data_IF_288863618700
#
_entry.id   IF_288863618700
#
_cell.length_a   1.000
_cell.length_b   1.000
_cell.length_c   1.000
_cell.angle_alpha   90.00
_cell.angle_beta   90.00
_cell.angle_gamma   90.00
#
_symmetry.space_group_name_H-M   'P 1'
#
loop_
_entity.id
_entity.type
_entity.pdbx_description
1 polymer ?
#
# COMPACT_ATOMS: atom_id res chain seq x y z
N UNK A 1 -31.91 -24.65 12.52
CA UNK A 1 -31.02 -23.00 11.76
C UNK A 1 -30.83 -22.12 12.76
N UNK A 2 -32.39 -21.86 13.88
CA UNK A 2 -32.32 -20.36 14.75
C UNK A 2 -31.16 -20.71 15.69
N UNK A 3 -31.00 -21.65 16.27
CA UNK A 3 -29.72 -21.85 17.96
C UNK A 3 -28.60 -21.49 16.83
N UNK A 4 -28.03 -21.74 15.50
CA UNK A 4 -26.64 -21.33 15.43
C UNK A 4 -27.15 -19.49 14.85
N UNK A 5 -27.70 -18.70 14.63
CA UNK A 5 -27.82 -17.59 14.28
C UNK A 5 -28.01 -17.00 15.27
N UNK A 6 -28.88 -17.42 16.44
CA UNK A 6 -28.78 -16.20 17.45
C UNK A 6 -27.96 -16.50 18.51
N UNK A 7 -26.89 -17.23 18.52
CA UNK A 7 -25.66 -17.42 18.80
C UNK A 7 -24.46 -17.00 18.53
N UNK A 8 -24.66 -16.68 17.25
CA UNK A 8 -23.62 -15.95 16.27
C UNK A 8 -23.66 -14.12 17.22
N UNK A 9 -25.28 -13.56 16.60
CA UNK A 9 -25.37 -12.72 17.05
C UNK A 9 -24.98 -12.10 18.56
N UNK A 10 -24.89 -13.11 19.49
CA UNK A 10 -24.37 -12.64 21.27
C UNK A 10 -22.90 -12.49 21.47
N UNK A 11 -22.24 -13.42 20.32
CA UNK A 11 -20.58 -13.05 20.37
C UNK A 11 -20.60 -12.17 19.76
N UNK A 12 -20.95 -11.73 18.68
CA UNK A 12 -20.47 -10.23 17.84
C UNK A 12 -21.06 -9.08 18.68
N UNK A 13 -22.19 -9.29 18.53
CA UNK A 13 -22.70 -8.02 19.89
C UNK A 13 -22.18 -7.80 21.17
N UNK A 14 -21.51 -8.97 21.94
CA UNK A 14 -20.26 -8.77 22.99
C UNK A 14 -19.60 -8.04 22.40
N UNK A 15 -18.94 -8.22 21.83
CA UNK A 15 -17.37 -8.15 20.97
C UNK A 15 -17.80 -6.19 20.40
N UNK A 16 -18.86 -6.21 20.10
CA UNK A 16 -19.25 -4.37 19.98
C UNK A 16 -19.64 -3.27 20.96
N UNK A 17 -20.39 -4.54 21.64
CA UNK A 17 -20.65 -3.67 23.16
C UNK A 17 -19.33 -3.68 23.99
N UNK A 18 -18.48 -4.30 24.04
CA UNK A 18 -17.42 -4.23 24.62
C UNK A 18 -15.85 -3.22 23.70
N UNK A 19 -16.27 -2.54 22.52
CA UNK A 19 -15.75 -1.59 21.81
C UNK A 19 -16.22 -0.44 22.18
N UNK A 20 -17.87 -0.06 21.95
CA UNK A 20 -18.53 1.22 22.31
C UNK A 20 -18.48 1.54 23.72
N UNK A 21 -18.29 0.53 24.67
CA UNK A 21 -17.92 1.01 26.29
C UNK A 21 -17.22 1.73 26.17
N UNK A 22 -16.07 1.60 25.51
CA UNK A 22 -14.85 2.49 25.14
C UNK A 22 -14.35 3.42 24.46
N UNK A 23 -15.51 3.92 23.44
CA UNK A 23 -14.82 4.74 22.64
C UNK A 23 -16.30 5.71 22.35
N UNK A 24 -16.48 6.00 23.31
CA UNK A 24 -18.11 6.91 23.14
C UNK A 24 -17.86 8.14 22.34
N UNK A 25 -16.82 8.81 22.42
CA UNK A 25 -16.64 10.24 22.01
C UNK A 25 -16.78 9.88 20.30
N UNK A 26 -15.79 8.88 20.15
CA UNK A 26 -15.53 8.12 18.64
C UNK A 26 -16.75 7.87 17.93
N UNK A 27 -17.89 7.08 18.80
CA UNK A 27 -19.25 6.81 18.03
C UNK A 27 -20.41 8.27 17.67
N UNK A 28 -20.37 9.31 18.75
CA UNK A 28 -20.63 10.65 18.38
C UNK A 28 -19.81 11.40 17.62
N UNK A 29 -18.69 11.38 17.24
CA UNK A 29 -18.12 12.14 15.85
C UNK A 29 -18.50 11.08 14.70
N UNK A 30 -18.77 9.74 14.71
CA UNK A 30 -19.19 9.09 13.55
C UNK A 30 -20.40 9.50 13.38
N UNK A 31 -21.55 9.91 13.70
CA UNK A 31 -22.44 9.68 13.92
C UNK A 31 -22.71 11.14 13.73
N UNK A 32 -22.06 12.23 13.82
CA UNK A 32 -21.72 13.47 13.26
C UNK A 32 -21.43 13.60 11.71
N UNK A 33 -20.54 12.45 11.27
CA UNK A 33 -19.75 12.50 10.06
C UNK A 33 -20.75 11.92 9.32
N UNK A 34 -21.47 10.64 9.44
CA UNK A 34 -22.56 10.39 8.73
C UNK A 34 -23.62 11.84 8.16
N UNK A 35 -23.73 12.98 8.83
CA UNK A 35 -24.37 14.08 8.79
C UNK A 35 -23.94 14.48 7.03
N UNK A 36 -22.37 14.74 6.86
CA UNK A 36 -21.66 15.38 5.94
C UNK A 36 -20.47 14.38 5.22
N UNK A 37 -20.73 13.32 5.77
CA UNK A 37 -19.98 12.26 4.52
C UNK A 37 -20.62 11.06 4.20
N UNK A 38 -20.57 10.58 2.90
CA UNK A 38 -21.26 9.22 2.76
C UNK A 38 -20.40 8.31 3.63
N UNK A 39 -21.23 7.57 4.11
CA UNK A 39 -20.82 6.37 5.47
C UNK A 39 -19.73 6.61 6.49
N UNK A 40 -20.33 8.42 7.17
CA UNK A 40 -19.66 8.93 8.05
C UNK A 40 -17.79 8.93 7.52
N UNK A 41 -17.13 8.57 6.34
CA UNK A 41 -15.91 8.72 6.26
C UNK A 41 -15.34 9.00 4.45
N UNK A 42 -14.60 9.68 4.36
CA UNK A 42 -13.82 9.97 3.16
C UNK A 42 -12.82 8.74 3.07
N UNK A 43 -12.42 7.95 4.11
CA UNK A 43 -11.49 6.87 3.85
C UNK A 43 -12.11 5.90 4.48
N UNK A 44 -12.92 5.36 3.13
CA UNK A 44 -13.10 3.82 3.32
C UNK A 44 -12.09 2.66 3.75
N UNK A 45 -11.06 2.75 3.24
CA UNK A 45 -9.65 1.91 3.17
C UNK A 45 -9.47 1.76 5.05
N UNK A 46 -10.15 2.63 5.96
CA UNK A 46 -9.69 2.44 7.20
C UNK A 46 -10.46 2.48 7.97
N UNK A 47 -11.29 2.73 7.35
CA UNK A 47 -12.86 2.03 8.61
C UNK A 47 -13.00 0.87 9.22
N UNK A 48 -13.58 0.49 10.22
CA UNK A 48 -14.42 -0.62 10.78
C UNK A 48 -15.39 -0.64 11.07
N UNK A 49 -16.04 -1.78 11.04
CA UNK A 49 -17.44 -2.04 11.43
C UNK A 49 -17.31 -2.11 13.69
N UNK A 50 -18.33 -1.50 14.54
CA UNK A 50 -19.02 -0.57 14.04
C UNK A 50 -19.20 1.12 13.44
N UNK A 51 -17.60 1.15 13.93
CA UNK A 51 -17.70 2.74 13.67
C UNK A 51 -15.80 2.74 13.40
N UNK A 52 -15.31 3.30 13.12
CA UNK A 52 -13.85 3.78 12.98
C UNK A 52 -13.78 4.73 14.42
N UNK A 53 -12.12 4.52 15.40
CA UNK A 53 -11.79 5.25 16.40
C UNK A 53 -11.27 6.34 15.38
N UNK A 54 -11.16 7.14 16.13
CA UNK A 54 -11.04 8.73 15.86
C UNK A 54 -10.13 9.21 16.29
N UNK A 55 -8.67 8.84 15.47
CA UNK A 55 -7.34 9.40 16.21
C UNK A 55 -6.56 10.77 16.44
N UNK A 56 -6.07 11.24 17.20
CA UNK A 56 -6.17 12.59 17.39
C UNK A 56 -4.48 13.02 17.07
N UNK A 57 -3.54 11.72 17.81
CA UNK A 57 -2.54 12.21 18.19
C UNK A 57 -1.84 10.59 17.60
N UNK A 58 -0.63 10.70 16.93
CA UNK A 58 0.54 9.78 16.99
C UNK A 58 1.73 9.99 16.88
N UNK A 59 2.61 8.96 17.42
CA UNK A 59 3.84 9.17 18.29
C UNK A 59 4.60 8.02 18.28
N UNK A 60 5.86 7.97 17.78
CA UNK A 60 6.70 6.58 17.00
C UNK A 60 5.43 5.75 16.26
N UNK A 61 5.61 4.74 16.50
CA UNK A 61 5.11 3.14 16.23
C UNK A 61 3.53 3.23 16.84
N UNK A 62 3.22 4.65 17.80
CA UNK A 62 1.79 4.23 18.35
C UNK A 62 0.60 5.63 17.79
N UNK A 63 -0.49 5.29 17.87
CA UNK A 63 -1.35 6.34 17.81
C UNK A 63 -2.54 6.26 18.94
N UNK A 64 -3.04 7.25 19.26
CA UNK A 64 -4.01 7.88 20.79
C UNK A 64 -5.53 8.32 19.63
N UNK A 65 -6.63 7.76 20.51
CA UNK A 65 -8.09 8.26 20.06
C UNK A 65 -8.76 9.39 20.94
N UNK A 66 -9.29 9.76 20.10
CA UNK A 66 -10.32 11.07 21.03
C UNK A 66 -10.82 10.52 22.18
N UNK A 67 -11.00 9.46 22.45
CA UNK A 67 -11.60 8.60 23.54
C UNK A 67 -10.29 7.69 24.79
N UNK A 68 -9.25 8.47 24.42
CA UNK A 68 -7.69 8.29 25.20
C UNK A 68 -7.07 7.11 25.04
N UNK A 69 -7.84 5.80 24.13
CA UNK A 69 -7.02 5.02 24.40
C UNK A 69 -5.80 5.30 23.04
N UNK A 70 -4.29 3.99 23.21
CA UNK A 70 -3.47 4.00 22.47
C UNK A 70 -3.29 2.63 22.13
N UNK A 71 -3.04 2.71 20.61
CA UNK A 71 -2.55 1.49 19.96
C UNK A 71 -1.01 1.56 19.62
N UNK A 72 -1.09 0.31 19.58
CA UNK A 72 0.22 0.11 18.60
C UNK A 72 0.05 0.02 17.01
N UNK A 73 0.27 1.08 16.12
CA UNK A 73 -0.19 1.41 14.87
C UNK A 73 1.04 -0.12 13.67
N UNK A 74 0.01 -0.46 13.11
CA UNK A 74 0.60 -1.59 11.79
C UNK A 74 -0.59 -0.67 10.82
N UNK A 75 -1.32 0.44 10.80
CA UNK A 75 -2.07 0.47 9.56
C UNK A 75 -0.87 2.05 8.87
N UNK A 76 0.10 2.64 9.97
CA UNK A 76 0.84 3.67 9.30
C UNK A 76 0.35 4.04 7.90
N UNK A 77 -1.02 4.54 8.24
CA UNK A 77 -1.78 5.20 7.32
C UNK A 77 -1.79 4.56 5.89
N UNK A 78 -1.47 3.36 5.68
CA UNK A 78 -1.65 2.68 4.32
C UNK A 78 -0.38 2.47 3.72
N UNK A 79 0.35 2.73 4.62
CA UNK A 79 2.39 2.12 5.12
C UNK A 79 2.84 3.71 4.10
N UNK A 80 2.69 5.06 3.97
CA UNK A 80 3.81 6.24 4.09
C UNK A 80 4.93 6.28 5.60
N UNK A 81 4.35 6.03 6.46
CA UNK A 81 5.15 6.25 7.99
C UNK A 81 5.82 5.04 8.48
N UNK A 82 6.79 5.23 6.91
CA UNK A 82 8.12 4.04 7.67
C UNK A 82 9.04 4.06 8.90
N UNK A 83 9.37 5.46 9.37
CA UNK A 83 10.09 6.13 10.68
C UNK A 83 8.99 6.24 11.87
N UNK A 84 7.60 5.95 11.24
CA UNK A 84 6.73 6.34 12.59
C UNK A 84 6.50 7.66 12.62
N UNK A 85 5.46 7.95 13.68
CA UNK A 85 4.83 9.42 13.63
C UNK A 85 5.93 10.38 14.46
N UNK A 86 5.59 11.31 13.95
CA UNK A 86 6.60 12.21 14.50
C UNK A 86 8.18 12.18 14.75
N UNK A 87 9.08 11.32 13.08
CA UNK A 87 10.17 10.66 13.77
C UNK A 87 10.77 12.83 13.72
N UNK A 88 11.94 12.70 14.72
CA UNK A 88 12.35 14.24 15.04
C UNK A 88 13.10 15.00 14.06
N UNK A 89 13.75 14.22 12.38
CA UNK A 89 14.74 14.76 12.02
C UNK A 89 13.80 15.24 10.29
N UNK A 90 12.54 14.27 10.72
CA UNK A 90 11.65 14.77 9.28
C UNK A 90 10.71 16.13 10.04
N UNK A 91 10.40 16.29 11.48
CA UNK A 91 9.55 16.89 11.56
C UNK A 91 10.32 18.14 11.84
N UNK A 92 11.60 18.59 12.22
CA UNK A 92 12.68 19.65 11.65
C UNK A 92 12.59 19.77 10.46
N UNK A 93 12.54 18.97 9.48
CA UNK A 93 13.03 19.40 7.78
C UNK A 93 11.42 20.23 7.87
N UNK A 94 10.19 19.91 8.04
CA UNK A 94 9.29 20.05 7.78
C UNK A 94 9.28 21.75 8.68
N UNK A 95 9.53 21.27 9.61
CA UNK A 95 9.52 22.98 10.41
C UNK A 95 10.25 24.12 10.00
N UNK A 96 11.53 23.67 9.42
CA UNK A 96 12.33 24.85 8.41
C UNK A 96 11.60 25.33 7.10
N UNK A 97 10.89 24.39 6.51
CA UNK A 97 10.32 24.62 5.39
C UNK A 97 9.17 25.42 5.70
N UNK A 98 8.41 25.34 6.85
CA UNK A 98 7.31 26.12 7.03
C UNK A 98 7.52 27.70 7.30
N UNK A 99 9.20 27.64 7.65
CA UNK A 99 9.77 29.25 8.12
C UNK A 99 9.41 29.68 6.80
N UNK A 100 10.10 29.17 5.53
CA UNK A 100 10.47 29.28 4.38
C UNK A 100 8.80 29.43 3.19
N UNK A 101 7.69 28.85 4.06
CA UNK A 101 6.54 29.17 3.47
C UNK A 101 5.70 27.32 2.47
N UNK A 102 4.75 27.31 2.34
CA UNK A 102 4.19 26.41 2.58
C UNK A 102 4.40 25.77 1.28
N UNK A 103 3.72 26.33 -0.43
CA UNK A 103 3.44 26.92 -1.31
C UNK A 103 4.36 27.93 -2.08
N UNK A 104 5.46 27.72 -2.87
CA UNK A 104 5.86 28.84 -3.58
C UNK A 104 5.60 28.94 -4.67
N UNK A 105 5.79 29.89 -5.71
CA UNK A 105 5.30 30.09 -6.99
C UNK A 105 6.28 29.39 -7.85
N UNK A 106 7.22 29.11 -7.51
CA UNK A 106 8.44 28.52 -8.26
C UNK A 106 9.13 27.19 -8.12
N UNK A 107 9.71 26.40 -8.98
CA UNK A 107 10.93 25.51 -8.40
C UNK A 107 11.13 25.42 -7.32
N UNK A 108 11.83 24.70 -6.47
CA UNK A 108 12.64 24.58 -5.40
C UNK A 108 13.81 23.92 -5.32
N UNK A 109 14.59 24.09 -4.58
CA UNK A 109 16.38 23.28 -4.55
C UNK A 109 15.75 21.70 -3.58
N UNK A 110 14.35 21.81 -3.25
CA UNK A 110 14.83 20.21 -2.77
C UNK A 110 13.47 19.23 -3.36
N UNK A 111 12.69 19.68 -4.57
CA UNK A 111 12.42 18.70 -5.44
C UNK A 111 13.80 18.05 -6.19
N UNK A 112 14.88 19.17 -6.51
CA UNK A 112 15.89 18.58 -7.50
C UNK A 112 16.82 17.54 -5.77
N UNK A 113 17.16 17.78 -5.23
CA UNK A 113 17.77 17.15 -4.05
C UNK A 113 16.97 15.90 -3.79
N UNK A 114 15.67 15.85 -3.41
CA UNK A 114 15.07 14.67 -3.93
C UNK A 114 14.68 13.78 -4.96
N UNK A 115 14.47 14.22 -6.16
CA UNK A 115 14.75 13.58 -7.34
C UNK A 115 16.04 12.78 -7.53
N UNK A 116 17.26 13.41 -6.90
CA UNK A 116 18.89 12.92 -6.74
C UNK A 116 18.81 12.00 -6.09
N UNK A 117 18.23 11.75 -4.77
CA UNK A 117 18.17 10.83 -3.70
C UNK A 117 17.31 9.70 -4.68
N UNK A 118 16.13 10.08 -4.84
CA UNK A 118 15.25 9.03 -5.43
C UNK A 118 16.07 8.33 -7.15
N UNK A 119 16.91 8.79 -7.97
CA UNK A 119 17.61 8.53 -8.92
C UNK A 119 18.52 7.63 -8.20
N UNK A 120 19.50 8.46 -7.28
CA UNK A 120 20.84 7.58 -6.63
C UNK A 120 20.12 6.65 -5.86
N UNK A 121 19.21 5.92 -5.71
CA UNK A 121 18.68 4.68 -5.02
C UNK A 121 17.89 3.91 -6.22
N UNK A 122 17.44 3.83 -7.11
CA UNK A 122 16.74 3.29 -7.91
C UNK A 122 17.79 2.77 -9.65
N UNK A 123 17.81 1.73 -9.65
CA UNK A 123 18.35 1.46 -11.04
C UNK A 123 18.02 1.88 -12.37
N UNK A 124 16.39 1.65 -12.19
CA UNK A 124 16.06 1.93 -13.79
C UNK A 124 15.37 3.43 -13.85
N UNK A 125 16.01 4.36 -13.19
CA UNK A 125 14.98 5.46 -13.69
C UNK A 125 16.64 6.57 -14.21
N UNK A 126 16.05 8.10 -15.17
CA UNK A 126 16.95 8.27 -15.38
C UNK A 126 16.68 10.10 -14.91
N UNK A 127 15.29 10.19 -15.21
CA UNK A 127 14.71 11.56 -14.58
C UNK A 127 13.20 11.05 -14.14
N UNK A 128 13.14 11.86 -13.09
CA UNK A 128 11.71 12.08 -11.66
C UNK A 128 10.64 12.93 -12.28
N UNK A 129 9.65 12.61 -12.36
CA UNK A 129 8.41 13.74 -12.41
C UNK A 129 7.45 13.40 -11.53
N UNK A 130 7.55 14.54 -10.35
CA UNK A 130 6.68 14.41 -9.15
C UNK A 130 5.44 14.76 -9.51
N UNK A 131 4.47 14.35 -8.87
CA UNK A 131 3.20 14.23 -8.45
C UNK A 131 2.12 14.57 -7.73
N UNK A 132 0.69 14.36 -7.44
CA UNK A 132 0.56 14.80 -5.58
C UNK A 132 -0.28 13.24 -5.37
N UNK A 133 0.22 12.50 -5.90
CA UNK A 133 -0.57 11.20 -5.53
C UNK A 133 -0.15 9.84 -6.68
N UNK A 134 -0.32 8.53 -5.93
CA UNK A 134 0.40 7.41 -6.31
C UNK A 134 -0.87 6.81 -7.64
N UNK A 135 -2.20 7.66 -7.54
CA UNK A 135 -3.15 7.61 -8.62
C UNK A 135 -2.77 8.69 -9.85
N UNK A 136 -2.17 9.25 -9.22
CA UNK A 136 -1.91 10.39 -10.33
C UNK A 136 -0.30 9.83 -10.95
N UNK A 137 0.75 9.18 -10.22
CA UNK A 137 1.87 8.59 -10.68
C UNK A 137 1.15 7.17 -11.65
N UNK A 138 0.28 6.75 -11.29
CA UNK A 138 -0.55 6.07 -12.20
C UNK A 138 -0.94 6.41 -13.41
N UNK A 139 -1.57 6.98 -13.38
CA UNK A 139 -2.04 8.32 -14.69
C UNK A 139 -1.10 8.68 -15.41
N UNK A 140 -0.03 8.96 -14.77
CA UNK A 140 1.14 9.70 -15.42
C UNK A 140 1.79 8.28 -16.60
N UNK A 141 1.94 7.46 -15.41
CA UNK A 141 2.95 6.25 -16.05
C UNK A 141 2.29 5.67 -17.65
N UNK A 142 0.34 5.40 -17.02
CA UNK A 142 -0.50 5.02 -18.10
C UNK A 142 -0.21 5.74 -19.75
N UNK A 143 -0.12 7.13 -19.52
CA UNK A 143 -0.20 8.14 -20.55
C UNK A 143 1.15 8.01 -21.52
N UNK A 144 2.01 7.97 -20.89
CA UNK A 144 3.58 8.08 -21.39
C UNK A 144 3.78 6.67 -21.41
N UNK A 145 3.46 5.21 -21.17
CA UNK A 145 3.34 3.96 -22.12
C UNK A 145 2.90 4.50 -23.36
N UNK A 146 1.62 4.65 -23.14
CA UNK A 146 0.63 4.72 -24.85
C UNK A 146 1.19 6.21 -25.83
N UNK A 147 1.53 6.89 -24.77
CA UNK A 147 2.62 7.91 -25.70
C UNK A 147 3.69 7.44 -26.46
N UNK A 148 4.48 7.05 -25.82
CA UNK A 148 5.92 6.04 -26.11
C UNK A 148 5.41 5.14 -26.97
N UNK A 149 4.85 4.03 -27.07
CA UNK A 149 4.76 2.99 -27.84
C UNK A 149 3.64 2.76 -28.98
N UNK A 150 2.79 4.08 -29.14
CA UNK A 150 1.49 4.20 -29.63
C UNK A 150 0.62 2.91 -29.94
N UNK A 151 0.40 2.41 -28.76
CA UNK A 151 -0.03 1.32 -28.17
C UNK A 151 -1.34 1.60 -27.27
N UNK A 152 -2.67 1.13 -26.99
CA UNK A 152 -3.44 1.67 -26.19
C UNK A 152 -3.69 0.51 -25.12
N UNK A 153 -3.94 -0.94 -25.15
CA UNK A 153 -3.98 -1.78 -23.92
C UNK A 153 -2.99 -1.48 -22.95
N UNK A 154 -3.46 -2.43 -21.74
CA UNK A 154 -2.42 -2.68 -20.90
C UNK A 154 -2.97 -3.88 -20.17
N UNK A 155 -2.14 -4.53 -19.60
CA UNK A 155 -1.94 -6.02 -18.58
C UNK A 155 -1.62 -5.75 -17.36
N UNK A 156 -2.43 -6.04 -15.95
CA UNK A 156 -1.96 -5.91 -14.81
C UNK A 156 -2.67 -6.93 -14.23
N UNK A 157 -2.42 -7.42 -13.06
CA UNK A 157 -2.69 -8.53 -12.24
C UNK A 157 -4.07 -8.28 -11.66
N UNK A 158 -4.49 -9.38 -11.30
CA UNK A 158 -6.27 -9.44 -10.87
C UNK A 158 -5.99 -8.91 -9.40
N UNK A 159 -6.93 -8.53 -8.64
CA UNK A 159 -6.75 -7.85 -7.77
C UNK A 159 -5.81 -6.39 -6.92
N UNK A 160 -4.85 -6.21 -8.09
CA UNK A 160 -3.98 -4.96 -8.30
C UNK A 160 -4.64 -3.70 -8.20
N UNK A 161 -3.92 -2.79 -6.98
CA UNK A 161 -4.56 -1.67 -6.97
C UNK A 161 -3.70 -0.24 -7.84
N UNK A 162 -3.91 0.13 -8.91
CA UNK A 162 -3.19 1.30 -9.33
C UNK A 162 -3.43 2.44 -9.48
N UNK A 163 -4.48 2.76 -8.38
CA UNK A 163 -5.18 4.14 -8.17
C UNK A 163 -6.63 4.00 -8.27
N UNK A 164 -7.22 5.29 -8.21
CA UNK A 164 -9.00 5.56 -8.78
C UNK A 164 -9.00 6.00 -10.21
N UNK A 165 -7.86 5.95 -10.92
CA UNK A 165 -8.31 6.73 -12.05
C UNK A 165 -8.47 5.77 -13.12
N UNK A 166 -9.85 6.14 -14.30
CA UNK A 166 -10.81 5.03 -15.23
C UNK A 166 -9.82 4.40 -15.93
N UNK A 167 -8.68 4.88 -15.91
CA UNK A 167 -7.29 3.63 -16.76
C UNK A 167 -7.52 1.96 -16.39
N UNK A 168 -7.52 2.11 -14.84
CA UNK A 168 -7.52 1.48 -13.81
C UNK A 168 -8.64 0.62 -13.17
N UNK A 169 -9.61 1.32 -13.09
CA UNK A 169 -10.34 0.94 -12.28
C UNK A 169 -11.89 0.69 -12.98
N UNK A 170 -12.67 -0.63 -12.12
CA UNK A 170 -13.53 -0.70 -12.51
C UNK A 170 -14.55 -0.56 -11.64
N UNK A 171 -16.37 -0.58 -12.42
CA UNK A 171 -17.03 -0.57 -11.59
C UNK A 171 -18.12 0.20 -12.12
N UNK A 172 -19.31 1.02 -11.44
CA UNK A 172 -20.23 2.05 -12.33
C UNK A 172 -19.30 3.05 -12.49
N UNK A 173 -19.91 4.16 -13.22
CA UNK A 173 -19.33 5.24 -14.13
C UNK A 173 -17.95 5.15 -14.56
N UNK A 174 -17.21 3.92 -15.27
CA UNK A 174 -16.01 3.72 -16.24
C UNK A 174 -16.73 3.30 -17.46
N UNK A 175 -16.19 4.15 -18.35
CA UNK A 175 -16.61 3.49 -19.57
C UNK A 175 -16.37 2.62 -19.93
N UNK A 176 -17.12 2.18 -20.52
CA UNK A 176 -17.07 0.59 -21.08
C UNK A 176 -15.88 -0.04 -22.19
N UNK A 177 -15.38 1.12 -22.66
CA UNK A 177 -14.92 1.18 -24.02
C UNK A 177 -13.46 0.95 -22.96
N UNK A 178 -13.17 1.43 -21.70
CA UNK A 178 -11.17 2.20 -21.15
C UNK A 178 -11.32 0.89 -20.65
N UNK A 179 -12.46 -0.06 -20.02
CA UNK A 179 -12.39 -1.54 -19.74
C UNK A 179 -12.01 -2.91 -21.23
N UNK A 180 -12.40 -2.51 -21.66
CA UNK A 180 -11.62 -3.02 -23.26
C UNK A 180 -10.12 -2.91 -23.36
N UNK A 181 -9.61 -1.92 -22.60
CA UNK A 181 -8.30 -1.80 -22.62
C UNK A 181 -7.16 -2.39 -21.57
N UNK A 182 -7.69 -3.16 -20.86
CA UNK A 182 -7.11 -3.85 -19.89
C UNK A 182 -6.90 -5.01 -19.83
N UNK A 183 -6.47 -5.56 -20.21
CA UNK A 183 -6.05 -7.56 -19.62
C UNK A 183 -5.69 -7.52 -18.46
N UNK A 184 -6.38 -8.64 -17.85
CA UNK A 184 -6.09 -8.84 -16.49
C UNK A 184 -5.59 -10.35 -16.34
N UNK A 185 -4.60 -10.88 -15.81
CA UNK A 185 -4.20 -12.30 -15.27
C UNK A 185 -3.77 -12.49 -13.41
N UNK A 186 -3.93 -13.40 -13.31
CA UNK A 186 -3.65 -14.06 -12.27
C UNK A 186 -2.37 -13.66 -11.79
N UNK A 187 -2.11 -12.81 -10.41
CA UNK A 187 -0.31 -13.24 -10.10
C UNK A 187 0.06 -14.43 -9.84
N UNK A 188 1.53 -14.52 -9.84
CA UNK A 188 2.40 -15.31 -10.04
C UNK A 188 1.76 -16.63 -10.95
N UNK A 189 1.15 -16.59 -11.98
CA UNK A 189 1.12 -17.60 -12.82
C UNK A 189 1.73 -17.12 -13.84
N UNK A 190 2.61 -17.77 -14.51
CA UNK A 190 3.76 -16.60 -15.40
C UNK A 190 3.41 -17.65 -16.64
N UNK A 191 2.35 -18.69 -16.63
CA UNK A 191 2.06 -19.35 -18.13
C UNK A 191 1.01 -18.61 -18.67
N UNK A 192 -0.36 -17.78 -17.79
CA UNK A 192 -1.25 -16.98 -18.17
C UNK A 192 -0.77 -15.45 -18.49
N UNK A 193 0.73 -15.20 -18.16
CA UNK A 193 1.18 -13.71 -18.22
C UNK A 193 1.32 -13.89 -19.54
N UNK A 194 2.29 -14.81 -19.94
CA UNK A 194 3.18 -15.13 -21.13
C UNK A 194 2.25 -14.90 -22.06
N UNK A 195 1.43 -15.90 -22.14
CA UNK A 195 0.50 -16.30 -23.34
C UNK A 195 -0.46 -14.98 -23.59
N UNK A 196 -1.38 -14.83 -22.16
CA UNK A 196 -1.02 -13.24 -22.90
C UNK A 196 -0.61 -11.75 -23.56
N UNK A 197 0.37 -11.81 -22.95
CA UNK A 197 1.49 -11.11 -23.59
C UNK A 197 1.90 -11.26 -24.98
N UNK A 198 2.00 -13.09 -25.19
CA UNK A 198 1.96 -13.01 -27.06
C UNK A 198 0.65 -12.63 -27.58
N UNK A 199 -0.47 -13.21 -26.83
CA UNK A 199 -1.83 -12.70 -27.84
C UNK A 199 -1.94 -11.47 -27.90
N UNK A 200 -1.39 -10.30 -27.37
CA UNK A 200 -1.85 -8.96 -27.47
C UNK A 200 -0.49 -8.41 -27.84
N UNK A 201 0.63 -8.70 -27.81
CA UNK A 201 1.74 -7.76 -28.09
C UNK A 201 1.76 -6.43 -28.87
N UNK A 202 1.05 -6.83 -29.84
CA UNK A 202 1.09 -5.66 -30.63
C UNK A 202 0.14 -4.57 -30.69
N UNK A 203 -0.91 -4.73 -29.55
CA UNK A 203 -2.16 -4.04 -28.55
C UNK A 203 -1.46 -2.93 -27.53
N UNK A 204 -0.14 -4.04 -27.08
CA UNK A 204 -0.16 -4.11 -25.43
C UNK A 204 0.97 -2.83 -25.37
N UNK A 205 0.90 -1.45 -24.40
CA UNK A 205 1.25 -0.44 -24.54
C UNK A 205 2.30 -0.61 -23.39
N UNK A 206 2.11 -1.97 -22.00
CA UNK A 206 2.34 -2.38 -20.94
C UNK A 206 1.93 -2.94 -19.71
N UNK A 207 2.94 -3.62 -19.18
CA UNK A 207 2.62 -4.37 -18.17
C UNK A 207 2.59 -3.68 -17.00
N UNK A 208 1.61 -3.23 -15.76
CA UNK A 208 1.65 -2.63 -14.95
C UNK A 208 1.40 -3.83 -13.77
N UNK A 209 2.98 -3.91 -12.65
CA UNK A 209 2.45 -5.03 -11.56
C UNK A 209 2.98 -4.26 -10.67
N UNK A 210 2.37 -4.72 -9.49
CA UNK A 210 2.95 -4.36 -8.45
C UNK A 210 3.67 -5.53 -7.84
N UNK A 211 4.75 -5.27 -7.23
CA UNK A 211 5.59 -6.78 -6.82
C UNK A 211 5.66 -7.22 -5.92
N UNK A 212 4.81 -7.00 -5.04
CA UNK A 212 3.95 -7.79 -3.96
C UNK A 212 2.36 -6.83 -3.72
N UNK A 213 1.70 -8.13 -4.18
CA UNK A 213 -0.03 -7.88 -4.37
C UNK A 213 -0.23 -8.15 -3.09
N UNK A 214 -0.69 -6.58 -2.10
CA UNK A 214 -1.63 -6.64 -1.17
C UNK A 214 -0.89 -7.33 -0.11
N UNK A 215 0.66 -7.75 -0.35
CA UNK A 215 1.10 -8.20 0.89
C UNK A 215 1.69 -9.75 0.47
N UNK A 216 1.04 -10.22 -0.41
CA UNK A 216 1.62 -11.37 -1.15
C UNK A 216 2.93 -11.43 -1.96
N UNK A 217 4.11 -11.96 -1.63
CA UNK A 217 5.17 -12.10 -2.14
C UNK A 217 4.94 -12.69 -3.80
N UNK A 218 5.85 -12.26 -4.78
CA UNK A 218 6.17 -12.93 -5.82
C UNK A 218 6.86 -14.27 -5.41
N UNK A 219 6.23 -15.21 -5.89
CA UNK A 219 6.72 -16.58 -6.20
C UNK A 219 8.31 -16.36 -6.82
N UNK A 220 9.26 -17.20 -6.24
CA UNK A 220 10.49 -17.44 -6.49
C UNK A 220 11.05 -17.18 -8.19
N UNK A 221 11.43 -15.93 -8.50
CA UNK A 221 11.55 -15.90 -10.11
C UNK A 221 10.64 -15.32 -10.96
N UNK A 222 9.67 -14.99 -10.57
CA UNK A 222 8.23 -14.61 -10.96
C UNK A 222 8.62 -13.57 -11.55
N UNK A 223 9.31 -12.42 -10.79
CA UNK A 223 9.54 -10.69 -11.52
C UNK A 223 10.47 -11.35 -12.34
N UNK A 224 11.35 -11.96 -11.97
CA UNK A 224 12.48 -12.34 -13.27
C UNK A 224 11.84 -12.67 -14.42
N UNK A 225 10.83 -14.08 -14.54
CA UNK A 225 10.31 -14.27 -15.72
C UNK A 225 9.63 -13.37 -16.10
N UNK A 226 8.95 -12.55 -15.70
CA UNK A 226 7.80 -11.36 -16.08
C UNK A 226 8.91 -10.38 -17.03
N UNK A 227 10.01 -10.43 -16.11
CA UNK A 227 10.95 -9.31 -17.22
C UNK A 227 11.40 -9.97 -18.74
N UNK A 228 11.77 -10.86 -18.28
CA UNK A 228 12.46 -11.40 -19.61
C UNK A 228 10.99 -11.71 -20.52
N UNK A 229 9.64 -12.35 -20.21
CA UNK A 229 8.92 -12.28 -21.29
C UNK A 229 8.33 -10.95 -21.92
N UNK A 230 8.24 -9.88 -20.81
CA UNK A 230 7.98 -8.63 -21.40
C UNK A 230 9.04 -7.95 -22.62
N UNK A 231 10.42 -8.29 -22.02
CA UNK A 231 11.67 -7.90 -23.32
C UNK A 231 11.58 -8.71 -24.58
N UNK A 232 11.70 -9.79 -24.16
CA UNK A 232 11.01 -10.87 -25.59
C UNK A 232 10.36 -9.65 -26.58
N UNK A 233 9.41 -9.54 -26.41
CA UNK A 233 7.94 -9.07 -26.56
C UNK A 233 8.13 -7.82 -26.78
N UNK A 234 8.86 -6.60 -27.02
CA UNK A 234 9.17 -5.24 -26.62
C UNK A 234 7.65 -4.93 -25.91
N UNK A 235 7.36 -5.26 -25.01
CA UNK A 235 6.12 -4.73 -23.83
C UNK A 235 6.82 -3.81 -23.31
N UNK A 236 6.66 -2.89 -22.59
CA UNK A 236 7.09 -1.80 -21.79
C UNK A 236 6.95 -2.78 -19.82
N UNK A 237 7.58 -3.07 -19.23
CA UNK A 237 7.16 -3.26 -17.62
C UNK A 237 7.08 -2.26 -17.08
N UNK A 238 5.93 -1.99 -16.33
CA UNK A 238 5.85 -0.87 -15.07
C UNK A 238 5.78 -1.16 -13.67
N UNK A 239 6.65 -0.92 -13.11
CA UNK A 239 6.24 -1.15 -11.76
C UNK A 239 5.84 0.13 -11.01
N UNK A 240 4.71 -0.76 -10.08
CA UNK A 240 3.91 0.40 -9.48
C UNK A 240 4.94 -0.09 -8.16
N UNK A 241 5.66 0.97 -7.35
CA UNK A 241 6.26 0.93 -6.47
C UNK A 241 5.81 1.45 -5.18
N UNK A 242 4.16 2.31 -5.44
CA UNK A 242 3.92 3.19 -4.31
C UNK A 242 3.56 2.07 -2.69
N UNK A 243 3.80 0.98 -3.38
CA UNK A 243 3.78 0.17 -1.68
C UNK A 243 5.01 -0.20 -1.46
N UNK A 244 6.00 -0.44 -2.45
CA UNK A 244 6.78 -0.79 -2.34
C UNK A 244 8.30 -0.43 -2.42
N UNK A 245 8.43 0.87 -3.04
CA UNK A 245 9.62 1.73 -3.17
C UNK A 245 10.07 2.29 -2.13
N UNK A 246 11.49 1.64 -1.57
CA UNK A 246 11.64 2.30 -0.09
C UNK A 246 11.70 1.71 0.58
N UNK A 247 10.48 1.05 0.87
CA UNK A 247 9.89 0.08 1.71
C UNK A 247 10.79 -1.26 2.13
N UNK A 248 11.03 -2.03 1.24
CA UNK A 248 11.35 -3.28 0.87
C UNK A 248 13.58 -3.51 1.09
N UNK A 249 13.52 -2.48 0.46
CA UNK A 249 14.85 -2.02 0.83
C UNK A 249 15.29 -0.07 0.02
N UNK A 250 16.39 -0.01 0.13
CA UNK A 250 16.94 1.33 -0.58
C UNK A 250 16.13 1.38 -1.95
N UNK A 251 16.24 0.08 -2.59
CA UNK A 251 15.96 0.47 -4.14
C UNK A 251 14.36 -0.10 -4.50
N UNK A 252 13.70 -0.41 -3.33
CA UNK A 252 12.59 -0.66 -3.57
C UNK A 252 12.58 -2.19 -3.80
N UNK A 253 11.15 -3.02 -4.49
CA UNK A 253 11.23 -3.90 -5.04
C UNK A 253 12.70 -4.76 -5.85
N UNK A 254 12.80 -3.41 -7.18
CA UNK A 254 13.78 -3.52 -7.82
C UNK A 254 15.19 -4.13 -7.29
N UNK A 255 15.77 -3.50 -6.37
CA UNK A 255 16.56 -3.79 -5.51
C UNK A 255 16.47 -5.38 -4.88
N UNK A 256 15.33 -5.71 -4.08
CA UNK A 256 15.26 -6.61 -3.47
C UNK A 256 15.10 -8.29 -4.67
N UNK A 257 14.58 -8.02 -5.74
CA UNK A 257 14.17 -9.10 -6.77
C UNK A 257 15.59 -8.92 -7.76
N UNK A 258 16.29 -7.67 -7.99
CA UNK A 258 17.34 -7.84 -8.67
C UNK A 258 16.19 -7.59 -10.44
N UNK A 259 15.61 -6.68 -10.44
CA UNK A 259 14.40 -6.97 -11.73
C UNK A 259 14.55 -5.25 -11.63
N UNK A 260 14.94 -4.74 -13.31
CA UNK A 260 14.88 -3.71 -13.88
C UNK A 260 13.34 -3.25 -14.35
N UNK A 261 12.53 -2.28 -14.32
CA UNK A 261 11.47 -2.22 -15.03
C UNK A 261 12.00 -1.22 -16.13
N UNK A 262 11.13 -0.90 -17.12
CA UNK A 262 11.25 0.45 -17.61
C UNK A 262 10.83 1.76 -17.17
N UNK A 263 9.73 1.87 -16.08
CA UNK A 263 9.17 2.56 -15.72
C UNK A 263 9.19 2.23 -13.80
N UNK A 264 8.96 3.27 -13.13
CA UNK A 264 8.35 2.82 -11.52
C UNK A 264 7.65 4.26 -11.37
N UNK A 265 6.68 3.85 -10.70
CA UNK A 265 5.64 4.58 -9.89
C UNK A 265 6.02 4.23 -8.36
N UNK A 266 5.94 5.87 -8.19
CA UNK A 266 6.47 6.02 -6.72
C UNK A 266 5.09 6.53 -6.17
N UNK A 267 5.22 6.75 -4.67
CA UNK A 267 4.20 7.90 -3.73
C UNK A 267 4.69 7.18 -2.03
N UNK A 268 3.67 7.33 -1.15
CA UNK A 268 3.97 7.16 0.42
C UNK A 268 5.26 7.46 0.90
N UNK A 269 6.02 6.97 1.29
CA UNK A 269 6.79 6.94 1.19
C UNK A 269 8.19 8.09 1.41
N UNK A 270 7.63 8.58 -0.10
CA UNK A 270 8.74 9.46 -0.68
C UNK A 270 8.45 10.87 -0.26
N UNK A 271 7.06 11.02 0.32
CA UNK A 271 6.23 12.44 0.61
C UNK A 271 6.14 12.48 2.37
N UNK A 272 7.30 11.25 3.25
CA UNK A 272 7.51 11.40 4.33
C UNK A 272 6.11 11.75 5.31
N UNK A 273 5.14 11.27 4.84
CA UNK A 273 3.83 11.67 5.50
C UNK A 273 2.88 12.62 4.51
N UNK A 274 3.30 13.19 4.45
CA UNK A 274 2.50 13.96 2.81
C UNK A 274 2.17 13.32 1.58
N UNK A 275 0.83 14.04 0.88
CA UNK A 275 0.80 13.51 -0.19
C UNK A 275 1.48 13.78 -1.34
N UNK A 276 1.99 13.08 -2.02
CA UNK A 276 3.13 13.14 -3.30
C UNK A 276 3.23 11.25 -4.56
N UNK A 277 3.69 11.70 -5.20
CA UNK A 277 3.61 10.70 -5.95
C UNK A 277 5.07 10.85 -7.22
N UNK A 278 5.43 10.03 -7.83
CA UNK A 278 6.43 10.24 -8.80
C UNK A 278 6.38 9.16 -9.73
N UNK A 279 6.55 9.75 -10.77
CA UNK A 279 6.98 8.71 -12.11
C UNK A 279 8.70 9.08 -12.42
N UNK A 280 9.61 7.41 -12.40
CA UNK A 280 10.45 7.52 -12.59
C UNK A 280 10.67 6.56 -13.79
N UNK A 281 11.29 7.56 -15.20
CA UNK A 281 12.26 6.39 -16.60
C UNK A 281 13.19 7.02 -16.71
N UNK A 282 13.33 6.55 -18.02
CA UNK A 282 14.79 6.76 -18.63
C UNK A 282 14.06 7.71 -19.39
N UNK A 283 14.83 9.06 -19.76
CA UNK A 283 15.18 10.20 -20.46
C UNK A 283 14.49 10.56 -21.88
N UNK A 284 14.65 9.18 -22.48
CA UNK A 284 14.21 8.99 -24.17
C UNK A 284 12.21 8.84 -23.85
N UNK A 285 11.87 8.40 -22.89
CA UNK A 285 10.57 7.68 -22.31
C UNK A 285 9.72 9.10 -21.82
N UNK A 286 10.93 10.48 -21.70
CA UNK A 286 9.74 11.26 -20.94
C UNK A 286 10.08 12.79 -21.52
N UNK A 287 10.51 12.45 -23.21
CA UNK A 287 10.72 13.34 -24.28
C UNK A 287 9.61 13.86 -24.25
N UNK A 288 8.07 13.13 -24.45
CA UNK A 288 6.65 13.95 -24.54
C UNK A 288 6.23 14.70 -23.56
N UNK A 289 6.88 14.69 -22.55
CA UNK A 289 6.69 16.26 -21.65
C UNK A 289 7.17 17.30 -22.11
N UNK A 290 8.62 17.41 -22.96
CA UNK A 290 9.47 18.84 -23.35
C UNK A 290 8.59 19.42 -24.34
N UNK A 291 8.36 21.02 -24.49
CA UNK A 291 8.37 21.61 -24.95
C UNK A 291 8.88 21.01 -26.92
N UNK A 292 8.54 21.12 -27.61
CA UNK A 292 8.64 20.49 -29.22
C UNK A 292 10.07 21.55 -29.56
N UNK A 293 9.78 23.03 -29.30
CA UNK A 293 10.82 24.21 -29.94
C UNK A 293 11.15 25.14 -28.43
N UNK A 294 12.27 25.25 -28.29
CA UNK A 294 12.32 26.42 -27.67
C UNK A 294 12.52 27.70 -27.90
N UNK A 295 12.42 28.77 -28.35
CA UNK A 295 12.56 29.78 -29.42
C UNK A 295 12.78 31.15 -28.46
N UNK A 296 13.68 31.61 -28.20
CA UNK A 296 13.46 32.58 -27.32
C UNK A 296 12.89 32.86 -26.41
N UNK A 297 11.80 33.91 -26.08
CA UNK A 297 10.41 33.87 -25.58
C UNK A 297 9.67 33.05 -25.84
N UNK A 298 9.33 31.99 -27.16
CA UNK A 298 8.34 31.51 -27.26
C UNK A 298 8.59 30.06 -27.32
N UNK A 299 7.76 29.14 -25.95
CA UNK A 299 7.93 27.78 -25.72
C UNK A 299 6.74 27.06 -26.27
N UNK A 300 6.87 25.93 -27.42
CA UNK A 300 5.86 25.21 -27.81
C UNK A 300 4.99 24.27 -26.86
N UNK A 301 3.44 24.15 -26.70
CA UNK A 301 3.39 23.20 -25.66
C UNK A 301 3.74 21.92 -25.58
N UNK A 302 4.37 21.33 -24.72
CA UNK A 302 4.63 19.77 -24.40
C UNK A 302 3.53 18.81 -25.15
N UNK A 303 3.53 17.09 -25.71
CA UNK A 303 2.83 16.47 -26.15
C UNK A 303 2.19 16.01 -25.17
N UNK A 304 2.87 16.05 -24.17
CA UNK A 304 2.07 15.53 -22.87
C UNK A 304 2.17 16.29 -21.58
N UNK A 305 0.67 16.94 -21.60
CA UNK A 305 0.60 17.99 -20.57
C UNK A 305 0.45 17.66 -19.29
N UNK A 306 1.28 18.19 -18.09
CA UNK A 306 1.19 17.98 -16.79
C UNK A 306 1.49 19.04 -16.13
N UNK A 307 0.23 19.46 -15.63
CA UNK A 307 0.06 20.59 -14.84
C UNK A 307 -0.93 20.17 -13.34
N UNK A 308 -0.10 20.28 -12.25
CA UNK A 308 -0.79 20.01 -10.76
C UNK A 308 -0.68 21.26 -9.97
N UNK A 309 -0.90 22.14 -9.05
CA UNK A 309 -0.91 22.71 -7.94
C UNK A 309 0.18 22.11 -6.77
N UNK A 310 -0.22 20.99 -6.91
CA UNK A 310 0.82 20.35 -5.44
C UNK A 310 1.74 19.81 -6.02
N UNK A 311 2.18 19.47 -7.62
CA UNK A 311 3.23 18.75 -7.40
C UNK A 311 4.82 19.24 -6.98
N UNK A 312 5.64 18.44 -6.56
CA UNK A 312 6.32 19.13 -5.89
C UNK A 312 6.87 19.71 -4.65
N UNK A 313 5.29 19.79 -4.18
CA UNK A 313 4.97 20.36 -3.02
C UNK A 313 5.88 20.40 -2.03
N UNK A 314 6.81 21.92 -1.48
CA UNK A 314 8.13 22.03 -0.94
C UNK A 314 8.35 20.69 0.59
N UNK A 315 7.11 21.19 1.32
CA UNK A 315 6.74 20.27 2.53
C UNK A 315 7.04 19.18 2.50
N UNK A 316 6.12 18.60 1.22
CA UNK A 316 6.47 17.02 0.56
C UNK A 316 7.97 16.70 0.27
N UNK A 317 8.47 17.67 -0.01
CA UNK A 317 10.14 17.52 -0.35
C UNK A 317 10.77 17.72 0.44
N UNK A 318 10.82 18.42 1.31
CA UNK A 318 11.76 18.01 2.65
C UNK A 318 11.39 16.90 3.89
N UNK A 319 10.25 16.79 3.79
CA UNK A 319 10.19 15.91 4.20
C UNK A 319 10.27 13.94 4.00
N UNK A 320 9.92 13.90 2.34
CA UNK A 320 10.42 12.89 1.94
C UNK A 320 12.09 12.79 1.71
N UNK A 321 12.73 13.67 1.40
CA UNK A 321 14.19 13.60 1.41
C UNK A 321 14.63 13.35 2.68
N UNK A 322 14.07 14.18 3.93
CA UNK A 322 14.45 13.98 5.12
C UNK A 322 14.24 12.20 5.74
N UNK A 323 13.00 11.98 5.15
CA UNK A 323 12.70 10.67 5.58
C UNK A 323 13.48 9.66 4.84
N UNK A 324 13.80 9.59 3.47
CA UNK A 324 14.85 8.70 2.37
C UNK A 324 16.31 9.10 3.27
N UNK A 325 16.88 9.79 3.76
CA UNK A 325 18.20 9.98 4.51
C UNK A 325 18.24 8.95 6.04
N UNK A 326 17.15 9.00 6.68
CA UNK A 326 16.99 7.62 7.63
C UNK A 326 16.73 6.53 7.14
N UNK A 327 16.55 5.98 5.92
CA UNK A 327 16.25 4.57 5.52
C UNK A 327 17.88 3.95 5.45
N UNK A 328 18.60 3.96 6.70
CA UNK A 328 19.89 3.07 6.55
C UNK A 328 19.77 1.65 6.41
N UNK A 329 20.72 0.85 5.93
CA UNK A 329 20.71 -0.69 5.98
C UNK A 329 20.46 -1.01 6.98
N UNK A 330 20.67 -0.52 8.21
CA UNK A 330 20.45 -0.98 9.74
C UNK A 330 18.97 -0.71 10.00
N UNK A 331 18.12 0.55 9.18
CA UNK A 331 17.06 0.16 9.31
C UNK A 331 15.86 -0.70 8.74
N UNK A 332 16.93 -1.13 7.64
CA UNK A 332 16.32 -2.18 6.47
C UNK A 332 16.26 -3.42 7.48
N UNK A 333 17.65 -3.82 7.48
CA UNK A 333 17.59 -5.38 8.80
C UNK A 333 16.56 -4.81 9.87
N UNK A 334 16.38 -4.54 10.94
CA UNK A 334 15.82 -4.06 11.80
C UNK A 334 14.17 -4.34 11.54
N UNK A 335 13.82 -4.09 9.99
CA UNK A 335 12.40 -4.19 9.54
C UNK A 335 12.23 -5.15 9.07
N UNK A 336 13.45 -5.94 8.31
CA UNK A 336 13.07 -7.26 7.93
C UNK A 336 12.82 -8.07 9.23
N UNK A 337 13.55 -8.37 10.54
CA UNK A 337 13.75 -8.88 11.62
C UNK A 337 12.75 -8.56 12.23
N UNK A 338 12.36 -7.73 12.49
CA UNK A 338 10.48 -7.58 13.20
C UNK A 338 9.49 -8.16 12.30
N UNK A 339 9.65 -8.04 11.23
CA UNK A 339 9.11 -8.59 10.19
C UNK A 339 8.77 -9.74 10.35
N UNK A 340 9.75 -10.92 10.18
CA UNK A 340 9.91 -12.00 10.47
C UNK A 340 9.59 -12.80 11.76
N UNK A 341 9.95 -11.60 12.79
CA UNK A 341 9.40 -12.52 13.78
C UNK A 341 8.48 -12.11 14.07
N UNK A 342 7.14 -10.94 13.57
CA UNK A 342 5.89 -10.61 13.77
C UNK A 342 5.13 -12.30 13.35
N UNK A 343 5.50 -12.80 11.84
CA UNK A 343 5.12 -13.35 11.21
C UNK A 343 5.38 -15.04 11.96
N UNK A 344 6.02 -15.22 12.02
CA UNK A 344 6.61 -16.69 12.78
C UNK A 344 5.72 -16.60 14.13
N UNK A 345 5.98 -15.53 14.96
CA UNK A 345 4.84 -15.85 16.14
C UNK A 345 3.75 -15.96 15.74
N UNK A 346 3.27 -14.80 14.96
CA UNK A 346 1.40 -15.46 14.94
C UNK A 346 1.28 -16.61 14.14
N UNK A 347 1.88 -16.92 13.19
CA UNK A 347 1.97 -18.61 13.06
C UNK A 347 1.97 -19.53 14.17
N UNK A 348 2.74 -19.28 15.25
CA UNK A 348 3.06 -20.01 16.67
C UNK A 348 1.98 -19.45 17.19
N UNK A 349 1.16 -19.02 17.46
CA UNK A 349 0.22 -18.50 17.83
C UNK A 349 -1.19 -18.99 17.92
N UNK A 350 -1.39 -19.09 16.43
CA UNK A 350 -2.51 -19.29 15.62
C UNK A 350 -2.67 -21.55 15.68
N UNK A 351 -1.23 -22.45 16.09
CA UNK A 351 -0.72 -23.25 16.20
C UNK A 351 -1.17 -23.62 17.61
N UNK A 352 -1.37 -22.76 18.38
CA UNK A 352 -1.14 -23.09 20.07
C UNK A 352 -2.93 -22.70 20.30
N UNK A 353 -3.58 -21.93 19.44
CA UNK A 353 -4.59 -21.72 19.74
C UNK A 353 -5.39 -22.62 18.80
N UNK A 354 -5.00 -23.85 18.13
CA UNK A 354 -5.72 -24.66 17.42
C UNK A 354 -6.15 -24.39 16.40
N UNK A 355 -6.00 -23.43 15.53
CA UNK A 355 -6.51 -22.55 14.45
C UNK A 355 -5.80 -22.18 13.48
N UNK A 356 -5.70 -22.93 12.27
CA UNK A 356 -5.69 -23.29 10.94
C UNK A 356 -5.63 -21.56 10.02
N UNK A 357 -4.39 -21.08 10.23
CA UNK A 357 -4.13 -19.69 9.12
C UNK A 357 -2.94 -19.67 8.15
N UNK A 358 -3.00 -18.73 7.21
CA UNK A 358 -2.44 -18.59 6.30
C UNK A 358 -1.45 -17.10 6.84
N UNK A 359 -0.50 -16.60 6.77
CA UNK A 359 0.21 -15.51 7.54
C UNK A 359 1.57 -15.55 6.53
N UNK A 360 1.22 -14.14 5.34
CA UNK A 360 2.30 -13.89 4.27
C UNK A 360 2.83 -12.48 4.34
N UNK A 361 3.55 -12.31 3.71
CA UNK A 361 4.68 -11.12 3.93
C UNK A 361 5.68 -11.25 3.77
N UNK A 362 6.34 -9.93 3.55
CA UNK A 362 8.00 -9.88 2.80
C UNK A 362 8.37 -8.56 3.92
N UNK A 363 9.83 -8.33 4.21
CA UNK A 363 10.37 -7.27 5.00
C UNK A 363 8.93 -7.05 6.20
N UNK A 364 8.97 -5.42 5.85
CA UNK A 364 7.65 -4.94 6.72
C UNK A 364 6.82 -4.45 6.80
N UNK A 365 5.91 -6.09 5.68
CA UNK A 365 4.45 -5.73 5.43
C UNK A 365 3.94 -7.36 5.86
N UNK A 366 3.17 -7.41 6.50
CA UNK A 366 2.29 -8.48 6.85
C UNK A 366 0.63 -8.38 6.99
N UNK A 367 0.37 -10.15 6.71
CA UNK A 367 -1.23 -10.07 6.71
C UNK A 367 -1.25 -11.58 7.12
N UNK A 368 -2.94 -11.61 7.41
CA UNK A 368 -3.46 -13.14 7.64
C UNK A 368 -4.36 -13.23 7.15
N UNK A 369 -4.73 -14.55 6.96
CA UNK A 369 -5.62 -15.18 6.26
C UNK A 369 -6.59 -16.21 6.60
N UNK A 370 -7.86 -16.69 7.11
CA UNK A 370 -8.50 -17.39 7.82
C UNK A 370 -8.59 -18.40 6.99
N UNK A 371 -7.60 -19.07 6.30
CA UNK A 371 -8.09 -20.40 5.38
C UNK A 371 -7.36 -21.23 5.35
N UNK A 372 -7.02 -22.53 5.03
CA UNK A 372 -6.68 -23.61 4.61
C UNK A 372 -5.47 -23.67 3.55
N UNK A 373 -6.10 -22.83 2.65
CA UNK A 373 -5.27 -22.86 1.66
C UNK A 373 -4.57 -21.52 0.97
N UNK A 374 -3.21 -22.12 0.67
CA UNK A 374 -1.71 -21.55 0.52
C UNK A 374 -2.58 -20.49 -0.73
N UNK A 375 -1.30 -19.18 -0.29
CA UNK A 375 -2.07 -17.55 -0.48
C UNK A 375 -1.24 -17.08 -1.60
N UNK A 376 -1.25 -16.94 -2.65
CA UNK A 376 -0.35 -16.61 -4.05
C UNK A 376 -1.06 -15.83 -4.77
N UNK A 377 -2.05 -15.93 -4.55
CA UNK A 377 -2.59 -14.56 -5.92
C UNK A 377 -4.16 -14.07 -5.27
N UNK A 378 -4.83 -12.88 -6.22
CA UNK A 378 -6.03 -12.54 -5.49
C UNK A 378 -7.10 -13.62 -5.37
N UNK A 379 -7.33 -14.51 -6.10
CA UNK A 379 -7.76 -15.91 -6.17
C UNK A 379 -7.90 -16.46 -4.76
N UNK A 380 -6.88 -17.29 -4.58
CA UNK A 380 -7.14 -17.81 -3.28
C UNK A 380 -6.98 -17.00 -2.25
N UNK A 381 -6.36 -15.53 -2.34
CA UNK A 381 -6.66 -14.63 -0.94
C UNK A 381 -8.22 -14.77 -0.80
N UNK A 382 -9.15 -14.31 -2.19
CA UNK A 382 -10.67 -14.31 -1.90
C UNK A 382 -11.37 -15.95 -0.48
N UNK A 383 -10.19 -16.69 -0.78
CA UNK A 383 -10.89 -17.77 -0.01
C UNK A 383 -11.08 -17.77 1.97
N UNK A 384 -10.12 -16.63 2.44
CA UNK A 384 -9.83 -16.28 3.42
C UNK A 384 -11.36 -15.87 4.20
N UNK A 385 -11.93 -16.42 5.13
CA UNK A 385 -12.97 -15.87 5.68
C UNK A 385 -13.29 -14.33 6.35
N UNK A 386 -13.90 -13.73 5.40
CA UNK A 386 -13.89 -12.30 5.62
C UNK A 386 -14.56 -11.74 7.28
N UNK A 387 -15.68 -12.83 7.44
CA UNK A 387 -16.26 -12.63 8.67
C UNK A 387 -15.38 -13.21 9.94
N UNK A 388 -14.03 -14.13 10.28
CA UNK A 388 -13.66 -13.82 10.61
C UNK A 388 -12.37 -12.90 11.13
N UNK A 389 -11.90 -12.90 9.80
CA UNK A 389 -11.19 -11.76 9.50
C UNK A 389 -11.20 -10.18 10.42
N UNK A 390 -13.04 -9.79 10.71
CA UNK A 390 -13.67 -8.76 10.53
C UNK A 390 -13.17 -8.93 12.51
N UNK A 391 -13.74 -10.30 12.39
CA UNK A 391 -13.49 -9.89 14.32
C UNK A 391 -12.03 -10.13 14.72
N UNK A 392 -11.27 -10.67 14.10
CA UNK A 392 -9.59 -10.83 14.47
C UNK A 392 -9.47 -9.20 14.78
N UNK A 393 -9.73 -8.51 13.61
CA UNK A 393 -9.46 -6.93 13.53
C UNK A 393 -10.06 -6.27 14.69
N UNK A 394 -11.19 -6.22 14.90
CA UNK A 394 -12.18 -5.68 16.31
C UNK A 394 -11.95 -5.94 17.49
N UNK A 395 -11.12 -7.47 17.74
CA UNK A 395 -10.64 -8.18 18.97
C UNK A 395 -9.16 -7.22 19.24
N UNK A 396 -8.16 -7.18 18.39
CA UNK A 396 -7.17 -6.43 18.24
C UNK A 396 -7.49 -5.26 18.47
N UNK A 397 -7.79 -4.05 18.12
CA UNK A 397 -8.40 -2.72 18.53
C UNK A 397 -8.85 -2.76 19.68
N UNK A 398 -9.83 -3.61 20.13
CA UNK A 398 -10.13 -3.78 21.75
C UNK A 398 -8.87 -4.10 22.79
N UNK A 399 -7.58 -4.76 21.99
CA UNK A 399 -6.30 -5.28 22.76
C UNK A 399 -5.01 -3.48 22.62
N UNK A 400 -5.51 -2.73 21.88
CA UNK A 400 -4.33 -2.06 21.73
C UNK A 400 -3.82 -1.87 20.54
N UNK A 401 -4.00 -3.10 19.39
CA UNK A 401 -3.71 -3.16 18.22
C UNK A 401 -4.15 -2.17 17.30
N UNK A 402 -3.24 -1.19 16.21
CA UNK A 402 -4.67 -0.80 15.03
C UNK A 402 -4.40 -1.48 14.08
N UNK A 403 -4.97 -2.40 13.58
CA UNK A 403 -4.74 -3.16 12.02
C UNK A 403 -4.48 -2.29 11.05
N UNK A 404 -4.15 -2.83 9.83
CA UNK A 404 -4.37 -2.43 8.68
C UNK A 404 -5.72 -2.67 8.05
N UNK A 405 -6.98 -2.80 8.42
CA UNK A 405 -8.25 -3.40 7.39
C UNK A 405 -7.66 -3.36 6.16
N UNK A 406 -8.59 -4.43 5.45
CA UNK A 406 -8.69 -5.02 3.98
C UNK A 406 -7.15 -4.47 3.25
N UNK A 407 -6.24 -4.52 4.01
CA UNK A 407 -4.91 -4.27 3.38
C UNK A 407 -3.95 -5.17 3.89
N UNK A 408 -3.09 -4.96 3.62
CA UNK A 408 -1.61 -5.67 4.45
C UNK A 408 -1.25 -4.65 5.46
N UNK A 409 -0.67 -5.27 6.85
CA UNK A 409 0.18 -4.13 8.03
C UNK A 409 1.27 -4.04 7.38
N UNK A 410 1.66 -2.72 8.00
CA UNK A 410 2.89 -2.09 8.03
C UNK A 410 3.54 -1.78 9.16
N UNK A 411 5.24 -2.14 9.30
CA UNK A 411 6.22 -2.30 10.21
C UNK A 411 6.47 -0.75 9.84
N UNK A 412 6.81 -0.05 11.16
CA UNK A 412 7.71 1.33 11.14
C UNK A 412 8.42 0.82 12.19
N UNK A 413 9.60 2.21 11.84
CA UNK A 413 11.35 1.76 12.37
C UNK A 413 11.14 1.79 13.99
N UNK A 414 10.24 2.52 14.95
CA UNK A 414 9.94 2.30 15.85
C UNK A 414 9.56 0.95 16.45
N UNK A 415 8.86 0.37 15.98
CA UNK A 415 8.37 -1.29 16.76
C UNK A 415 9.81 -1.72 17.00
N UNK A 416 9.71 -2.09 18.57
CA UNK A 416 11.05 -2.90 19.23
C UNK A 416 10.09 -4.08 19.52
N UNK A 417 11.00 -5.12 19.91
CA UNK A 417 10.41 -6.54 20.68
C UNK A 417 9.92 -6.56 21.79
N UNK A 418 9.63 -4.90 22.45
CA UNK A 418 8.87 -4.76 23.54
C UNK A 418 7.28 -4.99 22.74
N UNK A 419 6.96 -4.25 21.66
CA UNK A 419 5.97 -3.88 20.43
C UNK A 419 5.47 -5.34 20.16
N UNK A 420 6.47 -6.26 19.31
CA UNK A 420 6.22 -7.43 19.05
C UNK A 420 5.66 -8.61 19.99
N UNK A 421 6.55 -8.01 21.22
CA UNK A 421 5.55 -9.30 22.25
C UNK A 421 4.26 -8.88 22.85
N UNK A 422 4.12 -7.34 22.79
CA UNK A 422 2.59 -7.49 23.13
C UNK A 422 2.07 -7.39 21.90
N UNK A 423 2.06 -7.25 21.00
CA UNK A 423 1.43 -7.62 19.49
C UNK A 423 1.31 -9.32 19.70
N UNK A 424 1.78 -9.94 19.69
CA UNK A 424 1.79 -11.34 19.58
C UNK A 424 0.98 -11.89 20.78
N UNK A 425 1.06 -11.31 22.13
CA UNK A 425 0.07 -11.98 23.02
C UNK A 425 -0.89 -11.34 23.06
N UNK A 426 -1.32 -9.99 22.37
CA UNK A 426 -2.70 -9.82 21.64
C UNK A 426 -2.96 -10.74 20.59
N UNK A 427 -3.17 -11.15 20.01
CA UNK A 427 -2.98 -11.89 18.73
C UNK A 427 -3.18 -13.54 19.46
N UNK A 428 -2.12 -13.73 20.13
CA UNK A 428 -2.81 -14.83 21.12
C UNK A 428 -4.46 -15.42 21.79
N UNK A 429 -4.07 -14.47 22.47
CA UNK A 429 -4.94 -13.68 23.46
C UNK A 429 -6.60 -13.80 22.37
N UNK A 430 -6.70 -13.08 21.41
CA UNK A 430 -7.74 -12.99 20.02
C UNK A 430 -7.75 -14.31 19.57
N UNK A 431 -7.03 -14.95 19.07
CA UNK A 431 -7.10 -16.23 18.43
C UNK A 431 -7.91 -17.19 19.32
N UNK A 432 -7.22 -17.53 20.69
CA UNK A 432 -8.06 -17.93 21.98
C UNK A 432 -9.40 -17.61 21.79
N UNK A 433 -9.72 -16.51 22.11
CA UNK A 433 -10.74 -16.11 22.32
C UNK A 433 -11.95 -16.44 21.10
N UNK A 434 -11.71 -16.37 20.00
CA UNK A 434 -12.48 -16.56 18.63
C UNK A 434 -12.55 -17.98 18.33
N UNK A 435 -12.04 -18.95 19.25
CA UNK A 435 -11.86 -20.53 18.87
C UNK A 435 -13.10 -20.79 18.79
N UNK A 436 -14.39 -20.44 20.00
CA UNK A 436 -15.37 -20.63 19.52
C UNK A 436 -16.15 -20.52 18.36
N UNK A 437 -15.90 -19.10 18.15
CA UNK A 437 -16.71 -18.84 16.69
C UNK A 437 -16.06 -19.64 15.51
N UNK A 438 -14.52 -19.74 15.21
CA UNK A 438 -13.93 -20.49 14.44
C UNK A 438 -14.75 -21.49 13.95
N UNK A 439 -14.82 -22.78 15.08
CA UNK A 439 -15.32 -23.79 15.68
C UNK A 439 -16.81 -24.06 14.83
N UNK A 440 -17.44 -22.57 15.05
CA UNK A 440 -18.89 -22.72 14.38
C UNK A 440 -18.98 -22.38 12.98
N UNK A 441 -18.38 -21.37 12.51
CA UNK A 441 -18.49 -21.68 11.16
C UNK A 441 -17.46 -21.56 9.74
N UNK A 442 -16.27 -22.36 10.39
CA UNK A 442 -15.44 -22.70 9.28
C UNK A 442 -14.70 -23.45 10.34
N UNK A 443 -15.74 -24.99 11.05
CA UNK A 443 -14.89 -25.79 11.38
C UNK A 443 -13.97 -26.46 10.91
N UNK A 444 -13.18 -26.95 9.80
CA UNK A 444 -12.10 -27.12 9.04
C UNK A 444 -11.25 -26.67 9.48
N UNK A 445 -11.06 -25.02 9.70
CA UNK A 445 -9.93 -24.02 10.29
C UNK A 445 -9.33 -24.38 12.04
N UNK A 446 -10.31 -25.96 12.89
CA UNK A 446 -9.96 -25.96 13.53
C UNK A 446 -8.90 -27.20 13.52
N UNK A 447 -7.31 -27.02 13.81
CA UNK A 447 -7.07 -28.54 13.99
C UNK A 447 -7.33 -29.72 15.23
N UNK A 448 -6.98 -30.48 15.35
CA UNK A 448 -7.77 -32.17 16.02
C UNK A 448 -7.15 -32.00 17.44
#
# INVERSE_FOLDING_TARGET
MSTIQDQRVSEEEVLIEKYRSVSKTSRKLYERACKVFPDGSTRRGLFFPPYPAYIVKGEGCRVYDVDGREYIDYTSNLGPLILGHKNPRVMKAIQEQLECGTVLGGPTELEVRLAEKILGSLPSGEQVIFCASGTEANMLGLRVARAYTGKEKILKCEGAFHGTSDGFSEGPGILQDLLTKTITVPFNDIERFEAAIKKHRDELAAVFIEPILRGIPPEPDYLKQVRKVTEENGVLLVFDEVVTGFRLSRAGAQGKWGVRPDMTLLGKIIGGGFATGALVAKKEMLKPFKPMRFSGLTVDRAPISHAGTWNAHPVAMAAGLATLQELTPSAYAHLDEVGEALRQGMEKAAERAGIIVQVVGVGSVFHIYFTDQAIVDSASAKTGNQLLLRHYDLHLITRGIYPAKAHCNFISTPVKNREVKQTLEAIEDTLHSMKPLVRKIAPSLITQ
#
